data_IF_971255406825
#
_entry.id   IF_971255406825
#
_cell.length_a   1.000
_cell.length_b   1.000
_cell.length_c   1.000
_cell.angle_alpha   90.00
_cell.angle_beta   90.00
_cell.angle_gamma   90.00
#
_symmetry.space_group_name_H-M   'P 1'
#
loop_
_entity.id
_entity.type
_entity.pdbx_description
1 polymer ?
#
# COMPACT_ATOMS: atom_id res chain seq x y z
N UNK A 1 6.59 -17.25 22.78
CA UNK A 1 6.12 -18.84 23.04
C UNK A 1 6.58 -19.43 22.22
N UNK A 2 6.88 -20.91 22.50
CA UNK A 2 7.62 -22.23 21.70
C UNK A 2 6.51 -22.63 20.94
N UNK A 3 7.08 -22.46 19.11
CA UNK A 3 5.61 -23.05 18.90
C UNK A 3 5.69 -24.95 18.24
N UNK A 4 6.99 -25.32 18.94
CA UNK A 4 6.42 -26.54 19.24
C UNK A 4 5.42 -27.49 20.32
N UNK A 5 5.10 -26.06 21.30
CA UNK A 5 4.11 -26.82 21.98
C UNK A 5 2.51 -26.94 21.55
N UNK A 6 2.84 -26.33 20.61
CA UNK A 6 0.95 -25.96 20.10
C UNK A 6 0.96 -26.75 18.84
N UNK A 7 1.64 -27.99 18.08
CA UNK A 7 2.06 -28.64 17.09
C UNK A 7 0.96 -29.70 17.34
N UNK A 8 1.13 -30.53 18.37
CA UNK A 8 0.31 -31.38 18.77
C UNK A 8 -0.89 -32.10 19.18
N UNK A 9 -1.49 -30.97 19.63
CA UNK A 9 -3.12 -30.93 20.01
C UNK A 9 -3.89 -30.28 18.92
N UNK A 10 -3.99 -30.09 17.41
CA UNK A 10 -5.01 -29.41 16.87
C UNK A 10 -5.54 -30.12 16.16
N UNK A 11 -4.90 -31.43 15.44
CA UNK A 11 -5.45 -31.89 14.10
C UNK A 11 -6.07 -33.25 14.36
N UNK A 12 -6.41 -34.33 15.38
CA UNK A 12 -7.31 -35.10 15.34
C UNK A 12 -8.29 -35.25 14.99
N UNK A 13 -8.62 -34.78 13.80
CA UNK A 13 -10.05 -35.51 12.96
C UNK A 13 -10.85 -36.16 13.62
N UNK A 14 -11.92 -36.32 13.85
CA UNK A 14 -12.57 -37.91 14.12
C UNK A 14 -12.86 -38.53 12.61
N UNK A 15 -12.29 -39.52 12.72
CA UNK A 15 -12.14 -40.62 11.77
C UNK A 15 -13.55 -41.34 11.27
N UNK A 16 -14.72 -40.89 10.57
CA UNK A 16 -15.71 -41.15 10.30
C UNK A 16 -15.35 -42.63 9.36
N UNK A 17 -14.65 -42.98 8.57
CA UNK A 17 -14.48 -44.35 8.60
C UNK A 17 -13.58 -45.36 8.96
N UNK A 18 -13.28 -45.32 10.41
CA UNK A 18 -13.27 -46.16 11.66
C UNK A 18 -14.67 -46.15 12.10
N UNK A 19 -15.44 -45.14 12.53
CA UNK A 19 -16.65 -45.55 13.08
C UNK A 19 -17.53 -45.65 12.00
N UNK A 20 -17.59 -45.73 10.79
CA UNK A 20 -18.19 -46.79 9.80
C UNK A 20 -17.80 -48.32 9.51
N UNK A 21 -16.71 -48.54 10.01
CA UNK A 21 -15.84 -50.17 10.18
C UNK A 21 -15.76 -50.23 8.68
N UNK A 22 -15.45 -49.55 7.82
CA UNK A 22 -15.37 -49.77 6.18
C UNK A 22 -13.67 -49.73 6.04
N UNK A 23 -12.79 -49.80 7.17
CA UNK A 23 -11.90 -50.26 6.91
C UNK A 23 -11.12 -51.37 5.96
N UNK A 24 -11.19 -51.17 4.37
CA UNK A 24 -10.42 -52.30 3.59
C UNK A 24 -9.16 -51.73 4.25
N UNK A 25 -8.36 -52.72 3.65
CA UNK A 25 -6.84 -52.45 3.92
C UNK A 25 -6.26 -51.72 2.60
N UNK A 26 -6.02 -50.18 3.19
CA UNK A 26 -5.70 -48.93 2.45
C UNK A 26 -4.20 -49.13 2.33
N UNK A 27 -3.80 -48.89 1.14
CA UNK A 27 -2.13 -48.84 1.31
C UNK A 27 -1.73 -47.62 1.73
N UNK A 28 -2.42 -46.48 2.04
CA UNK A 28 -2.23 -45.07 2.19
C UNK A 28 -3.79 -45.26 3.36
N UNK A 29 -2.34 -44.46 4.46
CA UNK A 29 -3.11 -44.52 5.87
C UNK A 29 -3.94 -42.88 5.67
N UNK A 30 -5.34 -42.69 5.22
CA UNK A 30 -5.99 -41.49 5.01
C UNK A 30 -6.20 -40.92 6.56
N UNK A 31 -5.59 -39.69 6.48
CA UNK A 31 -5.79 -38.92 7.73
C UNK A 31 -7.04 -37.55 7.07
N UNK A 32 -7.88 -37.09 8.39
CA UNK A 32 -8.61 -36.18 8.08
C UNK A 32 -8.17 -34.65 7.67
N UNK A 33 -7.12 -34.54 7.50
CA UNK A 33 -6.59 -33.35 7.44
C UNK A 33 -4.79 -33.37 7.10
N UNK A 34 -4.54 -32.58 6.11
CA UNK A 34 -3.53 -33.13 5.48
C UNK A 34 -3.15 -31.52 5.49
N UNK A 35 -1.85 -31.24 5.84
CA UNK A 35 -1.30 -29.76 5.58
C UNK A 35 -0.23 -29.97 4.53
N UNK A 36 -0.95 -29.43 3.21
CA UNK A 36 -0.47 -28.86 1.88
C UNK A 36 0.77 -27.49 2.21
N UNK A 37 2.34 -27.98 2.10
CA UNK A 37 2.77 -26.60 2.16
C UNK A 37 3.79 -26.95 0.57
N UNK A 38 3.34 -25.29 0.17
CA UNK A 38 3.92 -24.78 -1.03
C UNK A 38 5.14 -24.27 -1.32
N UNK A 39 6.22 -24.72 -1.48
CA UNK A 39 7.91 -23.85 -1.27
C UNK A 39 8.07 -23.84 -2.67
N UNK A 40 8.83 -22.73 -2.77
CA UNK A 40 9.57 -22.72 -4.07
C UNK A 40 10.90 -21.92 -3.30
N UNK A 41 11.76 -22.66 -4.07
CA UNK A 41 13.31 -22.69 -3.49
C UNK A 41 14.40 -22.55 -4.92
N UNK A 42 15.31 -22.18 -4.43
CA UNK A 42 16.31 -22.01 -5.41
C UNK A 42 18.01 -23.00 -5.35
N UNK A 43 17.61 -24.29 -6.00
CA UNK A 43 18.21 -25.06 -5.47
C UNK A 43 19.57 -25.45 -6.29
N UNK A 44 20.81 -26.26 -6.51
CA UNK A 44 21.55 -27.24 -6.98
C UNK A 44 20.88 -28.60 -7.75
N UNK A 45 19.95 -28.39 -8.87
CA UNK A 45 19.93 -29.96 -8.70
C UNK A 45 20.58 -31.00 -8.59
N UNK A 46 22.03 -31.04 -8.57
CA UNK A 46 22.85 -32.40 -8.70
C UNK A 46 23.08 -32.34 -7.54
N UNK A 47 23.04 -31.38 -6.72
CA UNK A 47 23.37 -31.73 -5.35
C UNK A 47 22.37 -32.56 -4.75
N UNK A 48 20.76 -32.65 -4.68
CA UNK A 48 19.18 -33.35 -4.48
C UNK A 48 19.01 -34.24 -5.14
N UNK A 49 20.07 -34.90 -6.18
CA UNK A 49 20.18 -36.14 -6.90
C UNK A 49 19.18 -36.13 -8.14
N UNK A 50 18.68 -34.82 -8.70
CA UNK A 50 17.45 -34.53 -9.78
C UNK A 50 18.33 -33.57 -11.29
N UNK A 51 18.00 -35.02 -12.02
CA UNK A 51 18.46 -35.09 -13.22
C UNK A 51 18.02 -34.08 -13.91
N UNK A 52 18.56 -32.82 -14.15
CA UNK A 52 18.27 -31.78 -14.82
C UNK A 52 19.15 -31.04 -15.72
N UNK A 53 18.61 -30.81 -16.97
CA UNK A 53 19.49 -29.96 -17.93
C UNK A 53 20.11 -29.05 -16.74
N UNK A 54 21.62 -28.78 -17.24
CA UNK A 54 22.39 -27.66 -16.43
C UNK A 54 22.27 -27.89 -15.00
N UNK A 55 22.55 -28.99 -14.22
CA UNK A 55 22.05 -29.30 -13.05
C UNK A 55 23.30 -28.78 -12.08
N UNK A 56 24.26 -28.43 -12.80
CA UNK A 56 25.42 -27.56 -11.99
C UNK A 56 25.03 -25.62 -11.40
N UNK A 57 23.84 -25.52 -12.06
CA UNK A 57 23.65 -24.10 -11.96
C UNK A 57 22.57 -24.32 -10.67
N UNK A 58 22.37 -23.12 -10.27
CA UNK A 58 21.03 -23.09 -9.22
C UNK A 58 20.01 -22.57 -10.32
N UNK A 59 18.62 -23.32 -9.88
CA UNK A 59 17.86 -23.27 -10.41
C UNK A 59 16.60 -23.14 -9.80
N UNK A 60 15.04 -22.76 -10.18
CA UNK A 60 14.43 -22.45 -8.86
C UNK A 60 13.01 -23.55 -9.69
N UNK A 61 12.72 -24.62 -8.48
CA UNK A 61 11.82 -25.39 -8.40
C UNK A 61 10.52 -25.05 -7.39
N UNK A 62 9.68 -25.94 -7.79
CA UNK A 62 8.28 -25.38 -7.27
C UNK A 62 7.95 -27.00 -6.13
N UNK A 63 7.70 -27.30 -4.98
CA UNK A 63 7.74 -28.64 -4.47
C UNK A 63 6.16 -28.60 -3.83
N UNK A 64 5.49 -29.38 -3.94
CA UNK A 64 4.42 -29.49 -2.70
C UNK A 64 4.59 -30.39 -1.73
N UNK A 65 4.13 -30.36 -0.70
CA UNK A 65 4.53 -31.13 0.40
C UNK A 65 3.79 -31.17 1.14
N UNK A 66 3.63 -32.76 1.30
CA UNK A 66 2.18 -33.10 2.41
C UNK A 66 2.92 -33.56 3.63
N UNK A 67 1.99 -32.81 4.57
CA UNK A 67 2.32 -33.37 5.94
C UNK A 67 4.13 -33.07 6.25
N UNK A 68 4.52 -31.69 5.57
CA UNK A 68 6.19 -31.52 5.64
C UNK A 68 7.14 -32.67 5.53
N UNK A 69 6.31 -33.96 4.92
CA UNK A 69 7.18 -35.26 4.64
C UNK A 69 7.47 -35.90 3.32
N UNK A 70 6.32 -35.90 2.72
CA UNK A 70 5.98 -36.42 1.61
C UNK A 70 6.13 -35.06 -0.13
N UNK A 71 7.24 -35.65 -0.19
CA UNK A 71 7.01 -34.22 -1.62
C UNK A 71 6.45 -35.18 -2.74
N UNK A 72 5.30 -34.07 -3.20
CA UNK A 72 4.35 -35.03 -4.15
C UNK A 72 4.38 -34.47 -5.76
N UNK A 73 5.32 -33.36 -5.40
CA UNK A 73 4.88 -32.77 -6.64
C UNK A 73 6.27 -31.50 -6.51
N UNK A 74 7.17 -32.28 -7.58
CA UNK A 74 8.43 -31.02 -7.62
C UNK A 74 8.27 -30.89 -9.20
N UNK A 75 8.21 -29.34 -9.77
CA UNK A 75 8.49 -28.85 -11.19
C UNK A 75 9.19 -28.12 -11.25
N UNK A 76 10.24 -28.13 -11.91
CA UNK A 76 11.33 -26.62 -12.33
C UNK A 76 10.67 -25.61 -13.14
N UNK A 77 10.94 -24.29 -12.43
CA UNK A 77 10.33 -23.61 -13.11
C UNK A 77 11.36 -22.37 -14.23
N UNK A 78 10.98 -22.33 -15.37
CA UNK A 78 11.95 -21.65 -16.78
C UNK A 78 11.45 -20.30 -16.84
N UNK A 79 10.93 -19.56 -15.42
CA UNK A 79 10.33 -18.24 -16.06
C UNK A 79 11.52 -17.82 -16.48
N UNK A 80 11.47 -16.46 -17.27
CA UNK A 80 12.87 -15.85 -18.11
C UNK A 80 13.24 -14.59 -16.89
N UNK A 81 12.32 -14.18 -15.74
CA UNK A 81 12.93 -13.39 -14.42
C UNK A 81 13.78 -13.97 -13.59
N UNK A 82 14.11 -14.93 -13.49
CA UNK A 82 15.13 -15.73 -12.43
C UNK A 82 14.57 -15.33 -10.62
N UNK A 83 13.22 -14.62 -10.97
CA UNK A 83 12.83 -14.18 -9.22
C UNK A 83 11.95 -15.20 -9.10
N UNK A 84 12.05 -15.72 -7.56
CA UNK A 84 11.08 -16.63 -7.46
C UNK A 84 9.54 -15.70 -7.74
N UNK A 85 8.35 -16.64 -7.42
CA UNK A 85 7.53 -15.91 -7.81
C UNK A 85 6.10 -16.16 -6.07
N UNK A 86 6.95 -15.57 -5.67
CA UNK A 86 7.33 -15.04 -4.15
C UNK A 86 7.44 -13.76 -3.88
N UNK A 87 7.15 -12.22 -3.52
CA UNK A 87 8.24 -11.23 -3.37
C UNK A 87 7.20 -11.35 -1.62
N UNK A 88 8.23 -10.46 -0.90
CA UNK A 88 8.09 -10.37 0.50
C UNK A 88 9.01 -8.76 0.12
N UNK A 89 8.01 -7.66 1.20
CA UNK A 89 8.30 -6.63 0.97
C UNK A 89 8.55 -6.13 2.36
N UNK A 90 9.19 -4.97 2.77
CA UNK A 90 9.93 -3.93 4.17
C UNK A 90 9.52 -3.24 3.70
N UNK A 91 9.18 -2.13 4.77
CA UNK A 91 8.71 -0.97 4.56
C UNK A 91 9.40 0.07 5.54
N UNK A 92 10.05 -0.58 6.26
CA UNK A 92 10.97 0.91 7.13
C UNK A 92 12.77 -0.52 6.84
N UNK A 93 13.48 0.52 6.79
CA UNK A 93 15.01 -0.08 6.29
C UNK A 93 15.78 0.58 7.85
N UNK A 94 16.07 -0.63 8.62
CA UNK A 94 16.92 0.03 10.02
C UNK A 94 18.27 -0.82 10.50
N UNK A 95 18.27 -1.70 9.64
CA UNK A 95 19.58 -2.54 9.08
C UNK A 95 19.35 -3.94 10.18
N UNK A 96 17.89 -4.10 10.99
CA UNK A 96 17.57 -4.96 11.51
C UNK A 96 17.56 -6.73 10.59
N UNK A 97 17.33 -5.99 9.47
CA UNK A 97 16.71 -7.18 8.21
C UNK A 97 15.42 -7.69 8.87
N UNK A 98 15.41 -8.83 8.85
CA UNK A 98 14.73 -9.87 9.04
C UNK A 98 13.20 -9.66 10.44
N UNK A 99 14.28 -8.95 11.34
CA UNK A 99 13.84 -8.70 12.72
C UNK A 99 12.96 -7.02 12.74
N UNK A 100 13.37 -6.30 11.46
CA UNK A 100 12.54 -5.21 11.40
C UNK A 100 11.04 -5.14 12.28
N UNK A 101 10.89 -3.86 12.82
CA UNK A 101 9.42 -4.11 13.30
C UNK A 101 8.36 -3.12 12.37
N UNK A 102 6.77 -3.54 12.41
CA UNK A 102 5.73 -2.82 11.86
C UNK A 102 5.97 -1.65 12.47
N UNK A 103 5.27 -0.39 11.45
CA UNK A 103 5.41 0.35 12.12
C UNK A 103 4.15 0.58 13.10
N UNK A 104 3.29 -0.51 12.88
CA UNK A 104 2.26 -0.86 14.44
C UNK A 104 2.58 -1.71 15.44
N UNK A 105 3.95 -2.25 15.68
CA UNK A 105 4.52 -2.57 16.55
C UNK A 105 5.37 -1.63 17.71
N UNK A 106 5.49 -0.85 16.01
CA UNK A 106 6.29 0.51 17.12
C UNK A 106 5.30 1.02 17.91
N UNK A 107 3.91 1.30 17.89
CA UNK A 107 3.09 2.24 18.62
C UNK A 107 2.90 1.28 19.38
N UNK A 108 2.79 0.70 19.76
CA UNK A 108 1.69 -0.34 20.58
C UNK A 108 1.98 -0.18 22.00
N UNK A 109 3.75 -0.30 22.85
CA UNK A 109 3.70 0.33 23.70
C UNK A 109 3.44 1.25 24.45
N UNK A 110 2.86 2.40 23.24
CA UNK A 110 2.23 3.62 23.83
C UNK A 110 0.88 3.38 23.76
N UNK A 111 -0.19 2.58 23.19
CA UNK A 111 -1.41 2.35 23.42
C UNK A 111 -1.38 1.37 24.26
N UNK A 112 -0.86 0.80 24.53
CA UNK A 112 -0.67 -0.11 26.08
C UNK A 112 -1.01 0.35 27.38
N UNK A 113 0.26 1.67 27.32
CA UNK A 113 0.12 2.72 28.24
C UNK A 113 -1.30 3.63 28.36
N UNK A 114 -1.25 4.12 27.23
CA UNK A 114 -3.07 4.97 27.14
C UNK A 114 -3.91 3.80 27.58
N UNK A 115 -3.93 2.93 26.92
CA UNK A 115 -5.24 1.97 27.26
C UNK A 115 -5.24 2.46 29.18
N UNK A 116 -3.86 1.37 29.69
CA UNK A 116 -4.05 1.93 30.91
C UNK A 116 -4.23 2.87 31.34
N UNK A 117 -3.54 4.37 31.14
CA UNK A 117 -4.31 5.09 31.83
C UNK A 117 -5.60 5.40 31.65
N UNK A 118 -6.52 5.14 30.80
CA UNK A 118 -7.45 5.25 30.35
C UNK A 118 -8.69 4.76 31.23
N UNK A 119 -8.37 3.43 31.19
CA UNK A 119 -8.87 2.44 32.13
C UNK A 119 -8.59 2.58 33.54
N UNK A 120 -8.08 2.79 34.14
CA UNK A 120 -7.26 3.67 35.68
C UNK A 120 -8.44 4.82 35.64
N UNK A 121 -8.25 5.61 35.00
CA UNK A 121 -9.39 7.13 35.06
C UNK A 121 -10.85 6.29 34.80
N UNK A 122 -11.43 5.78 34.12
CA UNK A 122 -12.92 4.99 34.16
C UNK A 122 -13.02 4.29 35.20
N UNK A 123 -11.95 3.42 36.04
CA UNK A 123 -12.52 2.72 37.19
C UNK A 123 -12.37 3.75 38.56
N UNK A 124 -11.90 4.76 38.59
CA UNK A 124 -12.03 6.13 39.50
C UNK A 124 -13.17 6.56 39.40
N UNK A 125 -13.43 7.11 38.04
CA UNK A 125 -14.77 7.59 37.93
C UNK A 125 -16.14 6.73 38.84
N UNK A 126 -15.73 4.74 38.01
CA UNK A 126 -16.78 4.63 38.60
C UNK A 126 -16.41 4.19 39.98
N UNK A 127 -15.28 4.35 40.76
CA UNK A 127 -15.77 4.21 41.99
C UNK A 127 -16.02 5.70 42.38
N UNK A 128 -15.80 6.52 42.34
CA UNK A 128 -17.03 7.72 42.57
C UNK A 128 -18.14 7.68 42.69
N UNK A 129 -19.13 7.30 41.60
CA UNK A 129 -20.34 7.08 41.27
C UNK A 129 -20.79 5.90 42.41
N UNK A 130 -19.83 4.70 42.09
CA UNK A 130 -20.18 3.17 42.82
C UNK A 130 -19.36 3.68 44.41
N UNK A 131 -19.87 4.36 45.25
CA UNK A 131 -19.14 4.75 46.73
C UNK A 131 -19.17 3.22 46.99
N UNK A 132 -17.73 3.49 48.13
CA UNK A 132 -18.13 2.16 48.92
C UNK A 132 -18.32 2.39 50.24
N UNK A 133 -19.58 2.16 50.78
CA UNK A 133 -20.02 2.29 51.71
C UNK A 133 -19.64 0.99 52.86
N UNK A 134 -19.72 1.50 54.58
CA UNK A 134 -19.49 0.40 55.24
C UNK A 134 -20.80 0.52 55.84
N UNK A 135 -21.69 -0.15 55.86
CA UNK A 135 -23.17 -0.21 56.60
C UNK A 135 -23.32 -0.92 57.66
N UNK A 136 -24.21 -0.42 58.91
CA UNK A 136 -24.64 -1.63 59.86
C UNK A 136 -25.67 -2.65 59.24
N UNK A 137 -26.31 -3.96 58.91
CA UNK A 137 -27.03 -4.33 58.66
C UNK A 137 -28.36 -4.14 59.49
N UNK A 138 -27.81 -4.20 60.83
CA UNK A 138 -29.15 -4.22 61.88
C UNK A 138 -29.92 -2.94 61.73
N UNK A 139 -29.42 -1.38 61.25
CA UNK A 139 -30.28 -0.70 60.92
C UNK A 139 -30.79 -0.16 59.52
N UNK A 140 -29.74 -1.04 58.63
CA UNK A 140 -30.53 -0.33 56.84
C UNK A 140 -30.18 -1.83 56.51
N UNK A 141 -30.61 -2.18 55.60
CA UNK A 141 -31.57 -3.72 54.42
C UNK A 141 -30.37 -3.41 53.29
N UNK A 142 -29.63 -4.76 52.98
CA UNK A 142 -28.81 -4.67 51.62
C UNK A 142 -29.74 -4.31 50.97
N UNK A 143 -30.81 -4.91 50.66
CA UNK A 143 -31.78 -4.76 49.44
C UNK A 143 -31.58 -3.07 49.38
N UNK A 144 -32.28 -2.51 49.69
CA UNK A 144 -32.19 -0.74 50.05
C UNK A 144 -31.03 0.03 49.38
N UNK A 145 -29.86 -0.73 50.17
CA UNK A 145 -28.78 0.06 49.59
C UNK A 145 -28.16 -0.41 47.40
N UNK A 146 -28.82 -1.28 47.25
CA UNK A 146 -28.37 -2.34 46.55
C UNK A 146 -29.42 -1.34 45.44
N UNK A 147 -30.37 -0.94 45.44
CA UNK A 147 -31.22 -0.25 44.27
C UNK A 147 -30.83 0.41 43.52
N UNK A 148 -30.30 0.63 42.82
CA UNK A 148 -29.88 2.39 41.79
C UNK A 148 -31.26 3.09 41.04
N UNK A 149 -32.06 3.64 42.52
CA UNK A 149 -32.72 4.55 41.62
C UNK A 149 -32.71 5.91 42.67
N UNK A 150 -32.25 7.38 41.60
CA UNK A 150 -31.61 8.37 42.80
C UNK A 150 -32.78 8.75 42.63
N UNK A 151 -34.10 8.85 43.05
CA UNK A 151 -35.16 8.92 44.24
C UNK A 151 -35.60 7.87 45.13
N UNK A 152 -34.74 7.13 45.52
CA UNK A 152 -35.59 6.14 46.50
C UNK A 152 -34.88 6.81 47.87
N UNK A 153 -35.79 6.75 48.64
CA UNK A 153 -36.17 6.98 50.13
C UNK A 153 -35.67 5.86 50.70
N UNK A 154 -35.03 5.92 51.58
CA UNK A 154 -34.32 4.17 52.36
C UNK A 154 -35.07 4.73 53.89
N UNK A 155 -35.79 3.77 54.57
CA UNK A 155 -35.84 3.41 55.42
C UNK A 155 -35.37 3.11 56.21
N UNK A 156 -34.64 3.45 57.78
CA UNK A 156 -33.95 3.13 58.54
C UNK A 156 -34.81 2.09 59.77
N UNK A 157 -34.08 1.13 59.82
CA UNK A 157 -34.82 -0.25 60.73
C UNK A 157 -35.06 0.78 62.21
N UNK A 158 -36.14 -0.30 63.11
CA UNK A 158 -36.47 0.59 64.24
C UNK A 158 -35.10 0.11 65.21
N UNK A 159 -34.50 -0.43 65.23
CA UNK A 159 -33.05 -0.32 65.89
C UNK A 159 -32.62 0.52 65.83
N UNK A 160 -32.28 1.66 64.44
CA UNK A 160 -32.15 3.23 64.62
C UNK A 160 -32.31 3.94 65.12
N UNK A 161 -34.30 3.82 66.17
CA UNK A 161 -34.46 5.23 67.02
C UNK A 161 -33.46 5.78 67.69
N UNK A 162 -33.42 6.83 67.84
CA UNK A 162 -32.94 7.56 69.01
C UNK A 162 -31.65 7.90 68.45
N UNK A 163 -30.52 7.13 67.89
CA UNK A 163 -29.35 7.31 67.56
C UNK A 163 -29.06 8.14 66.18
N UNK A 164 -28.23 9.01 65.94
CA UNK A 164 -27.53 9.80 64.58
C UNK A 164 -27.90 8.88 64.09
N UNK A 165 -28.23 8.71 62.71
CA UNK A 165 -28.20 8.53 61.49
C UNK A 165 -26.73 7.85 60.60
N UNK A 166 -26.14 8.80 61.10
CA UNK A 166 -24.94 9.24 60.61
C UNK A 166 -23.61 7.91 61.05
N UNK A 167 -24.27 7.17 62.10
CA UNK A 167 -23.11 6.18 62.43
C UNK A 167 -24.42 5.29 61.74
N UNK A 168 -25.53 4.72 61.28
CA UNK A 168 -25.64 3.64 60.51
C UNK A 168 -24.75 3.36 59.03
N UNK A 169 -24.17 4.94 58.29
CA UNK A 169 -23.55 4.81 57.16
C UNK A 169 -22.33 5.38 57.28
N UNK A 170 -21.45 4.71 57.22
CA UNK A 170 -19.98 5.53 57.17
C UNK A 170 -19.62 5.46 55.24
N UNK A 171 -19.42 6.62 54.59
CA UNK A 171 -19.08 6.74 53.83
C UNK A 171 -17.65 6.49 53.37
N UNK A 172 -16.54 5.82 52.79
CA UNK A 172 -15.00 5.79 52.40
C UNK A 172 -14.86 6.40 51.84
N UNK A 173 -14.26 7.85 52.29
CA UNK A 173 -13.99 8.74 51.29
C UNK A 173 -12.86 8.83 50.32
N UNK A 174 -13.73 8.73 48.97
CA UNK A 174 -12.37 9.17 47.95
C UNK A 174 -12.00 9.73 47.11
N UNK A 175 -10.88 10.52 47.44
CA UNK A 175 -10.44 11.82 46.60
C UNK A 175 -10.08 11.80 45.33
N UNK A 176 -10.25 12.08 44.03
CA UNK A 176 -9.91 11.83 42.99
C UNK A 176 -9.44 13.27 42.34
N UNK A 177 -8.33 13.14 42.97
CA UNK A 177 -7.35 14.27 42.40
C UNK A 177 -6.56 14.04 41.63
N UNK A 178 -6.51 12.38 41.24
CA UNK A 178 -5.29 12.27 40.07
C UNK A 178 -5.86 11.94 38.77
N UNK A 179 -7.52 11.54 38.99
CA UNK A 179 -7.69 11.39 37.49
C UNK A 179 -7.42 12.66 36.09
N UNK A 180 -7.51 14.16 36.68
CA UNK A 180 -7.26 14.96 35.32
C UNK A 180 -5.72 15.00 35.41
N UNK A 181 -4.53 14.66 36.15
CA UNK A 181 -3.57 14.36 35.63
C UNK A 181 -3.59 13.37 34.85
N UNK A 182 -4.00 12.02 35.14
CA UNK A 182 -4.23 10.68 34.81
C UNK A 182 -4.70 10.77 33.23
N UNK A 183 -5.87 11.60 32.84
CA UNK A 183 -6.45 12.07 31.60
C UNK A 183 -4.88 12.93 30.62
N UNK A 184 -4.34 14.06 31.38
CA UNK A 184 -3.58 14.16 30.66
C UNK A 184 -2.71 13.43 29.74
N UNK A 185 -1.90 12.86 30.74
CA UNK A 185 -0.75 12.03 30.57
C UNK A 185 -1.42 11.28 29.51
N UNK A 186 -2.57 10.50 29.69
CA UNK A 186 -3.19 9.82 28.20
C UNK A 186 -3.14 10.30 27.07
N UNK A 187 -3.19 11.45 27.24
CA UNK A 187 -3.40 12.60 25.90
C UNK A 187 -1.94 12.78 25.27
N UNK A 188 -0.63 13.18 26.33
CA UNK A 188 0.72 13.60 25.98
C UNK A 188 1.00 12.18 25.42
N UNK A 189 1.04 10.76 26.10
CA UNK A 189 1.16 9.16 25.45
C UNK A 189 0.48 9.19 24.26
N UNK A 190 0.03 9.46 23.85
CA UNK A 190 -0.90 9.32 22.18
C UNK A 190 -0.10 10.53 21.40
N UNK A 191 0.00 11.49 21.36
CA UNK A 191 0.59 12.33 20.69
C UNK A 191 2.30 12.05 21.13
N UNK A 192 2.95 11.30 22.07
CA UNK A 192 4.10 10.94 21.94
C UNK A 192 4.45 9.62 20.49
N UNK A 193 3.43 8.77 20.72
CA UNK A 193 2.92 8.15 19.58
C UNK A 193 2.51 8.36 18.14
N UNK A 194 2.34 9.57 18.08
CA UNK A 194 1.96 10.50 16.49
C UNK A 194 2.81 11.05 16.15
N UNK A 195 4.73 11.63 16.94
CA UNK A 195 5.11 11.89 16.86
C UNK A 195 6.53 10.66 16.79
N UNK A 196 6.10 9.64 17.46
CA UNK A 196 6.85 8.18 17.30
C UNK A 196 6.82 7.79 15.79
N UNK A 197 5.67 7.82 15.54
CA UNK A 197 4.93 7.41 14.18
C UNK A 197 5.42 7.99 13.00
N UNK A 198 5.55 9.27 13.11
CA UNK A 198 5.80 10.35 11.77
C UNK A 198 4.20 11.31 11.74
N UNK A 199 3.27 10.78 12.39
CA UNK A 199 1.77 11.92 11.77
C UNK A 199 1.99 12.89 12.18
N UNK A 200 1.87 13.65 11.71
CA UNK A 200 1.24 14.89 12.08
C UNK A 200 -0.17 14.93 11.90
N UNK A 201 -0.32 16.08 13.22
CA UNK A 201 -1.96 16.68 13.32
C UNK A 201 -2.60 17.12 12.04
N UNK A 202 -1.88 17.96 11.47
CA UNK A 202 -2.59 18.29 9.69
C UNK A 202 -2.80 16.65 8.84
N UNK A 203 -1.97 16.17 8.81
CA UNK A 203 -2.02 14.71 8.21
C UNK A 203 -3.66 13.79 8.52
N UNK A 204 -3.92 13.87 9.98
CA UNK A 204 -4.78 13.69 10.66
C UNK A 204 -6.23 13.84 10.23
N UNK A 205 -6.33 15.06 9.77
CA UNK A 205 -7.60 16.31 9.13
C UNK A 205 -7.03 17.36 10.34
N UNK A 206 -6.87 17.37 11.42
CA UNK A 206 -6.86 18.40 12.48
C UNK A 206 -5.95 19.79 11.93
N UNK A 207 -6.61 20.13 11.58
CA UNK A 207 -6.08 21.93 11.25
C UNK A 207 -5.59 22.34 12.21
N UNK A 208 -4.86 23.15 12.89
CA UNK A 208 -4.73 24.28 13.90
C UNK A 208 -5.25 25.69 13.69
N UNK A 209 -6.50 25.51 13.55
CA UNK A 209 -6.83 27.16 12.98
C UNK A 209 -6.21 28.60 13.86
N UNK A 210 -5.83 29.37 12.76
CA UNK A 210 -4.47 30.35 13.43
C UNK A 210 -4.08 30.63 12.34
N UNK A 211 -3.82 32.21 12.16
CA UNK A 211 -2.90 33.15 11.46
C UNK A 211 -1.64 32.33 10.94
N UNK A 212 -1.49 31.58 10.00
CA UNK A 212 -0.42 31.15 9.36
C UNK A 212 -0.98 31.29 8.29
N UNK A 213 0.68 31.87 7.43
CA UNK A 213 0.80 32.17 5.85
C UNK A 213 0.60 30.78 4.99
N UNK A 214 0.02 31.11 3.85
CA UNK A 214 -0.01 29.90 2.98
C UNK A 214 1.82 29.29 2.89
N UNK A 215 2.68 30.28 2.60
CA UNK A 215 3.87 29.51 2.44
C UNK A 215 4.55 29.00 3.72
N UNK A 216 4.01 29.05 5.38
CA UNK A 216 4.03 28.46 6.48
C UNK A 216 3.54 26.62 6.08
N UNK A 217 2.11 26.96 5.67
CA UNK A 217 1.78 25.77 5.37
C UNK A 217 2.35 25.09 4.80
N UNK A 218 2.30 25.27 3.64
CA UNK A 218 3.40 24.35 2.52
C UNK A 218 4.39 24.26 2.80
N UNK A 219 5.56 24.68 3.61
CA UNK A 219 6.72 24.09 4.47
C UNK A 219 6.55 23.04 5.29
N UNK A 220 5.30 23.29 6.11
CA UNK A 220 4.73 22.09 7.31
C UNK A 220 4.75 21.06 6.80
N UNK A 221 3.87 21.19 5.65
CA UNK A 221 3.27 20.19 4.64
C UNK A 221 4.22 19.18 4.35
N UNK A 222 4.94 19.86 3.43
CA UNK A 222 6.48 19.38 2.67
C UNK A 222 6.80 18.60 3.63
N UNK A 223 7.36 19.00 5.32
CA UNK A 223 8.65 18.42 5.49
C UNK A 223 7.94 17.09 6.56
N UNK A 224 6.39 17.71 6.85
CA UNK A 224 5.50 16.32 7.16
C UNK A 224 5.84 14.92 6.12
N UNK A 225 5.92 15.35 4.48
CA UNK A 225 5.99 14.27 3.93
C UNK A 225 7.12 13.27 3.73
N UNK A 226 8.29 13.66 4.22
CA UNK A 226 9.79 13.30 4.71
C UNK A 226 9.45 11.76 4.64
N UNK A 227 8.83 11.12 5.94
CA UNK A 227 9.26 9.86 6.46
C UNK A 227 7.95 9.42 5.71
N UNK A 228 6.44 9.38 5.13
CA UNK A 228 6.04 8.31 4.28
C UNK A 228 6.46 8.38 2.68
N UNK A 229 7.43 9.58 2.68
CA UNK A 229 7.75 9.56 1.21
C UNK A 229 8.87 8.11 1.15
N UNK A 230 9.89 8.16 2.59
CA UNK A 230 10.75 7.09 2.17
C UNK A 230 10.50 6.06 2.37
N UNK A 231 8.83 5.87 2.81
CA UNK A 231 8.42 4.29 3.23
C UNK A 231 8.05 3.74 1.80
N UNK A 232 7.57 4.89 1.32
CA UNK A 232 6.76 4.92 -0.30
C UNK A 232 7.90 4.58 -1.48
N UNK A 233 9.11 4.94 -1.39
CA UNK A 233 10.81 5.15 -2.26
C UNK A 233 10.68 3.49 -1.62
N UNK A 234 10.91 3.22 -0.22
CA UNK A 234 11.44 2.07 -0.34
C UNK A 234 10.63 0.53 -1.14
N UNK A 235 9.07 1.01 -0.50
CA UNK A 235 8.22 -0.53 -1.13
C UNK A 235 7.88 -0.12 -2.95
N UNK A 236 8.20 0.94 -3.37
CA UNK A 236 8.58 1.13 -4.45
C UNK A 236 9.96 0.16 -5.50
N UNK A 237 10.84 0.48 -4.64
CA UNK A 237 12.01 -0.80 -5.10
C UNK A 237 11.68 -2.08 -4.74
N UNK A 238 11.44 -2.03 -3.64
CA UNK A 238 10.92 -4.11 -3.01
C UNK A 238 9.72 -4.40 -3.40
N UNK A 239 8.87 -3.87 -3.38
CA UNK A 239 7.77 -4.70 -3.87
C UNK A 239 7.37 -4.38 -5.42
N UNK A 240 6.86 -2.56 -5.88
CA UNK A 240 6.59 -2.41 -6.63
C UNK A 240 7.20 -2.83 -8.37
N UNK A 241 8.78 -2.56 -8.19
CA UNK A 241 9.82 -2.65 -9.26
C UNK A 241 9.85 -4.35 -9.06
N UNK A 242 10.15 -5.19 -8.33
CA UNK A 242 10.52 -6.79 -9.10
C UNK A 242 8.77 -7.25 -9.40
N UNK A 243 7.63 -6.94 -9.11
CA UNK A 243 6.54 -7.07 -9.18
C UNK A 243 6.42 -6.97 -10.90
N UNK A 244 6.76 -5.53 -11.32
CA UNK A 244 6.30 -4.69 -12.64
C UNK A 244 7.64 -5.95 -13.63
N UNK A 245 8.41 -6.20 -13.18
CA UNK A 245 9.05 -6.68 -13.90
C UNK A 245 8.88 -8.23 -14.12
N UNK A 246 8.63 -9.49 -12.91
CA UNK A 246 8.05 -10.37 -12.50
C UNK A 246 6.75 -10.35 -13.82
N UNK A 247 5.88 -8.97 -13.69
CA UNK A 247 4.45 -9.56 -14.77
C UNK A 247 5.22 -9.23 -16.16
N UNK A 248 5.86 -7.95 -16.40
CA UNK A 248 5.96 -7.87 -17.61
C UNK A 248 7.16 -9.23 -18.17
N UNK A 249 7.98 -9.79 -17.61
CA UNK A 249 8.36 -11.26 -18.20
C UNK A 249 7.58 -11.81 -18.18
N UNK A 250 6.40 -12.31 -17.68
CA UNK A 250 5.86 -13.14 -17.53
C UNK A 250 4.63 -13.31 -18.81
N UNK A 251 4.48 -11.60 -18.85
CA UNK A 251 3.24 -11.83 -20.13
C UNK A 251 3.84 -12.03 -21.15
N UNK A 252 5.25 -11.19 -21.27
CA UNK A 252 6.20 -11.85 -23.27
C UNK A 252 6.50 -13.11 -23.39
N UNK A 253 6.65 -14.29 -21.62
CA UNK A 253 6.75 -15.23 -21.81
C UNK A 253 5.61 -16.48 -22.16
N UNK A 254 4.88 -15.94 -21.79
CA UNK A 254 3.20 -16.78 -21.85
C UNK A 254 2.07 -16.21 -22.58
N UNK A 255 2.32 -14.86 -23.49
CA UNK A 255 1.65 -14.43 -24.22
C UNK A 255 1.49 -14.91 -25.75
N UNK A 256 0.37 -15.64 -25.74
CA UNK A 256 0.06 -16.41 -27.07
C UNK A 256 -0.30 -15.66 -27.94
N UNK A 257 0.17 -15.92 -29.39
CA UNK A 257 -0.28 -14.78 -30.68
C UNK A 257 -1.71 -15.03 -30.95
N UNK A 258 -2.01 -13.43 -30.98
CA UNK A 258 -3.36 -12.63 -31.29
C UNK A 258 -3.49 -11.62 -30.98
N UNK A 259 -4.93 -11.19 -31.97
CA UNK A 259 -4.84 -9.51 -31.99
C UNK A 259 -5.16 -8.78 -30.74
N UNK A 260 -4.55 -8.03 -30.55
CA UNK A 260 -5.72 -7.27 -29.21
C UNK A 260 -5.85 -5.84 -30.11
N UNK A 261 -6.89 -5.34 -29.80
CA UNK A 261 -7.17 -3.74 -30.07
C UNK A 261 -6.99 -3.12 -29.35
N UNK A 262 -6.40 -1.90 -30.04
CA UNK A 262 -5.98 -1.08 -28.83
C UNK A 262 -6.84 0.25 -29.48
N UNK A 263 -7.20 0.62 -28.03
CA UNK A 263 -7.87 1.55 -27.80
C UNK A 263 -7.68 2.67 -28.37
N UNK A 264 -6.38 3.35 -28.56
CA UNK A 264 -6.10 4.18 -28.67
C UNK A 264 -5.75 4.71 -30.30
N UNK A 265 -5.22 3.74 -31.14
CA UNK A 265 -5.08 3.44 -32.23
C UNK A 265 -6.68 2.99 -33.48
N UNK A 266 -7.57 2.65 -32.48
CA UNK A 266 -8.43 1.88 -33.02
C UNK A 266 -8.52 0.71 -33.81
N UNK A 267 -7.17 0.52 -34.14
CA UNK A 267 -6.65 -1.00 -35.22
C UNK A 267 -6.79 -1.89 -33.75
N UNK A 268 -7.23 -3.44 -34.80
CA UNK A 268 -6.36 -4.79 -34.09
C UNK A 268 -4.80 -4.52 -34.62
N UNK A 269 -4.10 -4.74 -33.73
CA UNK A 269 -2.80 -4.88 -33.85
C UNK A 269 -2.47 -6.57 -33.93
N UNK A 270 -1.53 -7.20 -34.61
CA UNK A 270 -1.32 -8.39 -34.53
C UNK A 270 -0.55 -8.79 -33.47
N UNK A 271 -0.25 -9.08 -32.88
CA UNK A 271 0.97 -9.37 -31.92
C UNK A 271 1.78 -10.75 -32.06
N UNK A 272 3.18 -10.33 -32.66
CA UNK A 272 4.30 -11.65 -33.01
C UNK A 272 4.67 -11.72 -31.57
N UNK A 273 4.71 -12.66 -30.89
CA UNK A 273 5.43 -12.92 -29.78
C UNK A 273 7.06 -12.81 -29.85
N UNK A 274 7.67 -13.49 -31.45
CA UNK A 274 8.84 -13.24 -31.49
C UNK A 274 9.70 -11.50 -31.76
N UNK A 275 8.88 -10.69 -32.28
CA UNK A 275 9.37 -9.29 -32.16
C UNK A 275 8.58 -8.93 -31.31
N UNK A 276 7.69 -9.03 -30.51
CA UNK A 276 7.73 -8.26 -28.66
C UNK A 276 9.14 -8.62 -28.15
N UNK A 277 9.66 -9.74 -28.27
CA UNK A 277 10.66 -10.28 -27.24
C UNK A 277 12.29 -9.42 -28.00
N UNK A 278 12.43 -8.82 -28.77
CA UNK A 278 13.43 -8.13 -29.39
C UNK A 278 13.42 -6.60 -28.81
N UNK A 279 12.23 -6.23 -28.88
CA UNK A 279 11.60 -4.76 -28.72
C UNK A 279 11.57 -4.38 -26.70
N UNK A 280 11.84 -5.60 -25.67
CA UNK A 280 12.16 -5.93 -24.39
C UNK A 280 13.21 -4.91 -23.49
N UNK A 281 13.91 -4.40 -24.84
CA UNK A 281 15.27 -3.76 -23.99
C UNK A 281 15.06 -2.36 -23.94
N UNK A 282 14.02 -1.74 -24.95
CA UNK A 282 13.95 -0.39 -24.89
C UNK A 282 12.51 0.12 -23.94
N UNK A 283 11.78 -0.97 -23.52
CA UNK A 283 10.58 -0.53 -22.21
C UNK A 283 11.43 0.00 -20.91
N UNK A 284 11.41 1.59 -20.44
CA UNK A 284 11.84 1.75 -19.17
C UNK A 284 10.33 1.88 -18.62
N UNK A 285 10.69 1.19 -17.42
CA UNK A 285 9.11 1.42 -16.78
C UNK A 285 9.62 2.13 -15.64
N UNK A 286 8.60 3.06 -15.65
CA UNK A 286 7.93 4.59 -14.85
C UNK A 286 8.00 3.92 -13.25
N UNK A 287 8.66 4.34 -12.48
CA UNK A 287 8.62 4.49 -10.47
C UNK A 287 7.47 5.44 -10.20
N UNK A 288 7.49 5.18 -9.11
CA UNK A 288 6.68 5.97 -8.16
C UNK A 288 7.19 7.16 -8.19
N UNK A 289 8.39 7.26 -7.90
CA UNK A 289 9.47 8.67 -7.42
C UNK A 289 9.59 9.16 -8.33
N UNK A 290 9.75 8.69 -10.04
CA UNK A 290 10.23 9.17 -11.36
C UNK A 290 8.55 8.95 -11.79
N UNK A 291 7.78 9.65 -11.78
CA UNK A 291 6.46 9.78 -12.73
C UNK A 291 6.98 10.25 -14.07
N UNK A 292 6.26 9.55 -14.97
CA UNK A 292 6.46 9.82 -16.43
C UNK A 292 6.61 11.28 -16.58
N UNK A 293 6.07 12.04 -16.20
CA UNK A 293 6.12 13.34 -16.48
C UNK A 293 7.83 13.78 -15.96
N UNK A 294 8.44 13.13 -15.05
CA UNK A 294 9.43 13.86 -14.90
C UNK A 294 10.74 13.34 -15.54
N UNK A 295 10.32 11.95 -16.41
CA UNK A 295 11.48 11.44 -16.88
C UNK A 295 11.67 11.97 -18.36
N UNK A 296 9.95 12.48 -19.14
CA UNK A 296 10.10 13.82 -20.02
C UNK A 296 9.21 14.53 -19.39
N UNK A 297 10.56 15.61 -18.84
CA UNK A 297 10.49 16.24 -18.37
C UNK A 297 10.08 17.71 -19.17
N UNK A 298 8.49 18.13 -19.16
CA UNK A 298 7.99 18.74 -20.19
C UNK A 298 8.43 20.31 -20.36
N UNK A 299 8.83 20.88 -19.00
CA UNK A 299 9.45 22.09 -19.30
C UNK A 299 10.84 22.30 -19.91
N UNK A 300 11.64 20.76 -20.37
CA UNK A 300 12.67 21.12 -20.76
C UNK A 300 12.67 20.47 -22.25
N UNK A 301 11.51 19.97 -22.62
CA UNK A 301 11.56 19.29 -24.15
C UNK A 301 10.60 21.39 -24.09
N UNK A 302 9.93 22.21 -23.55
CA UNK A 302 9.32 23.71 -24.13
C UNK A 302 10.47 24.33 -24.07
N UNK A 303 11.69 24.11 -23.14
CA UNK A 303 12.62 25.17 -23.56
C UNK A 303 13.35 24.76 -24.69
N UNK A 304 13.29 23.40 -24.93
CA UNK A 304 14.08 22.62 -25.97
C UNK A 304 13.47 23.02 -27.21
N UNK A 305 11.93 23.30 -27.72
CA UNK A 305 11.18 23.89 -28.27
C UNK A 305 11.53 25.29 -28.74
N UNK A 306 11.69 25.57 -27.93
CA UNK A 306 11.91 27.46 -27.50
C UNK A 306 13.02 27.48 -28.36
N UNK A 307 14.37 26.88 -28.32
CA UNK A 307 15.73 27.11 -28.72
C UNK A 307 15.46 26.45 -29.85
N UNK A 308 14.95 25.69 -30.82
CA UNK A 308 14.60 24.98 -32.00
C UNK A 308 14.07 26.08 -32.96
N UNK A 309 13.10 26.75 -32.42
CA UNK A 309 12.51 27.92 -32.92
C UNK A 309 13.56 29.27 -33.10
N UNK A 310 14.65 29.03 -32.37
CA UNK A 310 15.72 30.47 -32.63
C UNK A 310 17.07 29.57 -33.22
N UNK A 311 17.02 28.17 -33.50
CA UNK A 311 18.35 27.97 -33.76
C UNK A 311 17.28 27.26 -35.72
N UNK A 312 17.77 27.46 -36.87
CA UNK A 312 17.04 27.05 -38.16
C UNK A 312 18.05 25.99 -38.16
N UNK A 313 19.27 25.59 -37.94
CA UNK A 313 19.95 24.47 -38.58
C UNK A 313 18.67 23.08 -37.75
N UNK A 314 18.62 23.31 -36.51
CA UNK A 314 17.98 22.05 -35.76
C UNK A 314 16.17 21.41 -36.46
N UNK A 315 15.90 22.63 -37.10
CA UNK A 315 14.68 21.94 -37.98
C UNK A 315 15.12 20.72 -39.18
N UNK A 316 16.53 21.27 -39.98
CA UNK A 316 16.58 20.61 -40.80
C UNK A 316 17.22 19.06 -40.47
N UNK A 317 17.56 18.87 -38.92
CA UNK A 317 17.98 17.31 -38.67
C UNK A 317 16.80 16.62 -37.54
N UNK A 318 15.92 17.55 -37.04
CA UNK A 318 15.18 17.01 -36.51
C UNK A 318 13.45 17.49 -36.77
N UNK A 319 12.92 16.66 -36.49
CA UNK A 319 11.29 16.60 -36.67
C UNK A 319 10.50 17.12 -35.70
N UNK A 320 10.24 19.13 -35.94
CA UNK A 320 10.08 19.33 -34.45
C UNK A 320 8.63 19.40 -34.34
N UNK A 321 7.44 19.30 -35.72
CA UNK A 321 6.24 19.15 -35.45
C UNK A 321 6.04 17.30 -34.81
N UNK A 322 6.62 16.39 -35.03
CA UNK A 322 6.78 14.80 -34.23
C UNK A 322 6.99 15.38 -32.56
N UNK A 323 7.91 15.89 -32.28
CA UNK A 323 8.23 16.16 -30.96
C UNK A 323 7.41 17.19 -30.46
N UNK A 324 6.31 18.25 -30.93
CA UNK A 324 5.51 19.02 -30.58
C UNK A 324 3.83 17.85 -30.26
N UNK A 325 3.82 17.01 -31.25
CA UNK A 325 2.56 15.82 -30.95
C UNK A 325 2.58 15.27 -30.37
N UNK A 326 4.34 14.74 -29.81
CA UNK A 326 4.84 13.73 -28.40
C UNK A 326 4.36 14.47 -27.12
N UNK A 327 4.56 15.70 -27.21
CA UNK A 327 4.59 16.50 -26.31
C UNK A 327 3.04 16.52 -25.67
N UNK A 328 2.26 16.88 -26.83
CA UNK A 328 0.93 16.99 -26.64
C UNK A 328 0.06 15.74 -25.67
N UNK A 329 0.65 14.53 -26.24
CA UNK A 329 0.37 13.60 -26.14
C UNK A 329 0.09 12.94 -24.76
N UNK A 330 1.47 13.49 -24.50
CA UNK A 330 2.11 13.25 -23.09
C UNK A 330 1.41 14.37 -21.94
N UNK A 331 1.27 14.88 -23.00
CA UNK A 331 -0.10 16.22 -21.75
C UNK A 331 -1.72 15.61 -21.77
N UNK A 332 -1.95 14.79 -22.33
CA UNK A 332 -3.13 14.06 -22.35
C UNK A 332 -3.87 14.32 -23.63
N UNK A 333 -3.26 15.17 -24.90
CA UNK A 333 -4.47 15.27 -25.56
C UNK A 333 -4.56 14.56 -26.88
N UNK A 334 -4.80 13.35 -26.97
CA UNK A 334 -4.72 12.66 -27.60
C UNK A 334 -5.99 12.67 -29.07
N UNK A 335 -6.71 14.23 -28.44
CA UNK A 335 -7.51 14.24 -29.58
C UNK A 335 -6.91 14.90 -30.57
N UNK A 336 -5.31 15.75 -30.67
CA UNK A 336 -4.89 16.02 -31.87
C UNK A 336 -4.72 14.99 -33.04
N UNK A 337 -4.45 13.78 -33.00
CA UNK A 337 -4.40 12.98 -34.21
C UNK A 337 -6.26 13.32 -34.57
N UNK A 338 -6.78 13.71 -34.25
CA UNK A 338 -8.28 13.41 -34.93
C UNK A 338 -8.56 14.77 -35.88
N UNK A 339 -7.67 15.73 -35.38
CA UNK A 339 -7.47 16.74 -36.33
C UNK A 339 -6.52 17.45 -37.45
N UNK A 340 -5.69 15.82 -37.68
CA UNK A 340 -5.00 15.65 -38.80
C UNK A 340 -5.54 15.47 -39.94
N UNK A 341 -4.96 16.79 -40.80
CA UNK A 341 -5.84 16.97 -42.10
C UNK A 341 -5.32 15.48 -43.00
N UNK A 342 -6.41 15.01 -43.68
CA UNK A 342 -5.84 13.91 -44.59
C UNK A 342 -4.65 14.41 -45.59
N UNK A 343 -4.07 13.47 -46.46
CA UNK A 343 -2.81 13.43 -47.23
C UNK A 343 -3.21 14.35 -48.14
N UNK A 344 -4.52 14.01 -48.70
CA UNK A 344 -4.91 15.31 -49.95
C UNK A 344 -5.23 16.47 -49.42
N UNK A 345 -5.59 16.79 -48.40
CA UNK A 345 -5.96 18.08 -47.99
C UNK A 345 -4.79 18.71 -47.60
N UNK A 346 -3.85 17.57 -47.01
CA UNK A 346 -2.44 18.50 -46.76
C UNK A 346 -1.83 19.14 -48.71
N UNK A 347 -1.80 18.12 -48.98
CA UNK A 347 -1.35 18.88 -50.90
C UNK A 347 -2.21 20.35 -51.02
N UNK A 348 -3.61 20.42 -50.96
CA UNK A 348 -4.31 21.37 -51.43
C UNK A 348 -3.56 22.46 -50.58
N UNK A 349 -3.21 22.23 -49.46
CA UNK A 349 -3.38 23.50 -48.30
C UNK A 349 -1.74 24.03 -48.61
N UNK A 350 -0.71 23.60 -49.04
CA UNK A 350 0.49 23.58 -49.46
C UNK A 350 0.50 24.40 -51.21
N UNK A 351 -0.83 23.98 -51.66
CA UNK A 351 -0.53 25.02 -52.91
C UNK A 351 -1.28 26.21 -52.62
N UNK A 352 -1.88 26.29 -51.50
CA UNK A 352 -2.62 27.62 -51.59
C UNK A 352 -1.76 28.39 -50.61
N UNK A 353 -0.40 27.91 -49.94
CA UNK A 353 0.70 29.14 -48.93
C UNK A 353 1.76 29.31 -50.30
N UNK A 354 1.86 29.00 -51.23
CA UNK A 354 3.24 29.84 -51.96
C UNK A 354 2.71 31.29 -52.63
N UNK A 355 3.11 32.50 -52.03
CA UNK A 355 2.51 33.39 -52.05
C UNK A 355 3.07 34.24 -53.76
N UNK A 356 2.02 34.63 -54.47
CA UNK A 356 2.20 35.74 -55.18
C UNK A 356 3.31 36.46 -55.27
N UNK A 357 4.95 36.12 -56.55
CA UNK A 357 5.68 36.93 -56.53
C UNK A 357 5.48 38.60 -56.98
N UNK A 358 5.63 39.88 -56.76
CA UNK A 358 5.41 41.02 -57.29
C UNK A 358 5.75 41.02 -58.43
N UNK A 359 4.82 41.81 -59.36
CA UNK A 359 4.89 42.47 -60.66
C UNK A 359 5.52 43.63 -60.88
N UNK A 360 6.57 43.85 -61.33
CA UNK A 360 7.50 44.66 -61.88
C UNK A 360 6.88 45.69 -63.01
N UNK A 361 6.76 46.99 -63.21
CA UNK A 361 5.95 47.44 -63.95
C UNK A 361 6.75 47.86 -65.31
N UNK A 362 6.83 47.20 -66.56
CA UNK A 362 7.59 47.38 -67.67
C UNK A 362 7.33 48.51 -68.41
N UNK A 363 8.41 49.50 -68.28
CA UNK A 363 8.56 50.78 -69.09
C UNK A 363 9.00 50.05 -70.63
N UNK A 364 8.15 50.63 -71.16
CA UNK A 364 8.22 49.96 -73.04
C UNK A 364 8.52 51.19 -73.92
N UNK A 365 9.74 51.95 -74.40
CA UNK A 365 10.59 52.43 -75.22
C UNK A 365 10.42 51.61 -76.24
N UNK A 366 10.44 52.04 -77.51
CA UNK A 366 10.22 51.98 -78.96
C UNK A 366 11.95 51.60 -79.14
N UNK A 367 11.52 50.31 -80.67
CA UNK A 367 12.02 51.04 -81.42
C UNK A 367 11.23 51.37 -82.64
N UNK A 368 12.48 52.22 -83.35
CA UNK A 368 11.95 52.52 -85.25
C UNK A 368 11.86 51.63 -85.86
N UNK A 369 11.33 51.60 -87.01
CA UNK A 369 10.84 51.14 -88.37
C UNK A 369 9.47 51.37 -89.13
#
# INVERSE_FOLDING_TARGET
>A
MNPAATREAAASGFNWISWANLQTQMKINYTDLYEVTTLYARIIPREFGINAPNGGVPQIYKFIIVNRKVVIYAQRKTNAHNFLPIIVAQIKEDGLGNQTKSLADDATPYQDIATGLYMSAIQSQRRKVYDRMLYDPSRVKKSDIDKVDPVARIAVSTAAYGKPIQEAVYPIPYRDEGVAGILGMSRDVVEMANIASGQNRVQQGQFQKGNKTRYEFDVTMNNSDSRPRMSAVLLEVTFFAPIKHILKSNILQYQPPGKVYNRQRKQEIDINPVELRELVWQFKIADGVLPVNKLVNVDLMGQAFQFAQTVPAVAAEYDLMGIYMYMLKIQGADWIDDFKRNPQQQKEYMKNVQPTGPTTPAITNQPAG
#
